data_IF_878827987157
#
_entry.id   IF_878827987157
#
_cell.length_a   1.000
_cell.length_b   1.000
_cell.length_c   1.000
_cell.angle_alpha   90.00
_cell.angle_beta   90.00
_cell.angle_gamma   90.00
#
_symmetry.space_group_name_H-M   'P 1'
#
loop_
_entity.id
_entity.type
_entity.pdbx_description
1 polymer ?
#
# COMPACT_ATOMS: atom_id res chain seq x y z
N UNK A 1 -2.00 1.09 -9.44
CA UNK A 1 -1.47 1.11 -8.18
C UNK A 1 -2.34 0.72 -6.95
N UNK A 2 -1.83 0.38 -6.03
CA UNK A 2 -2.05 -0.23 -5.06
C UNK A 2 -2.28 0.72 -3.73
N UNK A 3 -2.91 0.52 -2.51
CA UNK A 3 -3.12 1.94 -1.14
C UNK A 3 -3.74 1.00 -0.40
N UNK A 4 -2.94 0.80 0.60
CA UNK A 4 -3.58 0.07 1.94
C UNK A 4 -2.65 0.93 3.02
N UNK A 5 -3.38 1.00 4.14
CA UNK A 5 -4.68 0.49 4.36
C UNK A 5 -5.81 1.57 4.33
N UNK A 6 -6.79 1.52 3.52
CA UNK A 6 -7.64 2.58 3.38
C UNK A 6 -9.37 2.77 4.08
N UNK A 7 -9.44 1.86 4.74
CA UNK A 7 -10.55 1.98 5.27
C UNK A 7 -10.75 0.86 6.92
N UNK A 8 -9.84 0.13 7.05
CA UNK A 8 -10.03 -0.78 8.00
C UNK A 8 -9.87 -0.41 9.72
N UNK A 9 -8.18 -0.90 9.47
CA UNK A 9 -7.59 -0.08 10.74
C UNK A 9 -7.25 1.44 11.04
N UNK A 10 -7.87 1.87 11.96
CA UNK A 10 -7.15 3.15 12.55
C UNK A 10 -6.60 3.80 13.08
N UNK A 11 -5.74 3.02 13.53
CA UNK A 11 -4.00 3.62 13.76
C UNK A 11 -3.37 2.24 14.23
N UNK A 12 -2.63 1.16 13.29
CA UNK A 12 -1.89 0.05 13.35
C UNK A 12 -0.57 0.38 14.13
N UNK A 13 -0.35 -0.67 14.71
CA UNK A 13 1.26 -0.91 15.49
C UNK A 13 2.12 -1.25 13.93
N UNK A 14 3.46 -0.75 14.41
CA UNK A 14 4.61 -1.01 13.41
C UNK A 14 4.42 -2.72 12.61
N UNK A 15 3.83 -3.77 13.61
CA UNK A 15 3.73 -5.26 12.95
C UNK A 15 2.57 -5.06 12.84
N UNK A 16 1.10 -4.20 12.83
CA UNK A 16 -0.20 -4.43 12.28
C UNK A 16 0.51 -4.16 10.60
N UNK A 17 1.20 -2.71 10.66
CA UNK A 17 1.75 -2.38 9.11
C UNK A 17 2.65 -2.54 8.19
N UNK A 18 3.21 -3.51 9.19
CA UNK A 18 4.38 -4.74 8.40
C UNK A 18 3.24 -5.60 7.58
N UNK A 19 2.57 -6.24 8.29
CA UNK A 19 1.45 -7.20 7.37
C UNK A 19 0.43 -6.68 6.80
N UNK A 20 -0.12 -5.31 6.77
CA UNK A 20 -0.42 -4.95 5.92
C UNK A 20 0.03 -4.17 4.63
N UNK A 21 1.64 -4.19 4.38
CA UNK A 21 2.17 -4.24 3.65
C UNK A 21 3.22 -5.37 2.71
N UNK A 22 3.06 -6.75 3.35
CA UNK A 22 2.81 -7.77 3.14
C UNK A 22 1.83 -8.27 2.19
N UNK A 23 0.34 -8.37 3.17
CA UNK A 23 -0.67 -8.58 2.18
C UNK A 23 -1.23 -7.53 0.87
N UNK A 24 -0.59 -6.38 0.92
CA UNK A 24 -0.80 -5.56 -0.19
C UNK A 24 -0.21 -5.89 -0.94
N UNK A 25 1.32 -6.19 -1.05
CA UNK A 25 2.18 -6.61 -1.93
C UNK A 25 1.10 -8.05 -2.87
N UNK A 26 0.96 -9.15 -1.79
CA UNK A 26 0.42 -10.31 -2.22
C UNK A 26 -0.59 -10.36 -2.99
N UNK A 27 -1.71 -8.71 -3.03
CA UNK A 27 -2.63 -8.40 -3.57
C UNK A 27 -2.60 -8.28 -5.11
N UNK A 28 -1.14 -7.43 -4.93
CA UNK A 28 -0.76 -6.38 -5.98
C UNK A 28 0.16 -7.27 -6.87
N UNK A 29 0.73 -8.81 -6.54
CA UNK A 29 0.78 -9.81 -6.92
C UNK A 29 -0.40 -10.45 -7.76
N UNK A 30 -1.44 -10.73 -7.35
CA UNK A 30 -2.61 -11.75 -7.63
C UNK A 30 -3.31 -10.73 -9.31
N UNK A 31 -3.14 -9.57 -8.98
CA UNK A 31 -3.63 -8.88 -9.75
C UNK A 31 -2.69 -8.58 -10.97
N UNK A 32 -1.49 -9.15 -11.07
CA UNK A 32 -0.52 -9.11 -12.06
C UNK A 32 0.39 -7.88 -12.05
N UNK A 33 0.50 -7.19 -11.00
CA UNK A 33 1.57 -5.87 -10.49
C UNK A 33 2.88 -6.46 -10.16
N UNK A 34 3.30 -6.34 -10.40
CA UNK A 34 5.30 -6.49 -9.92
C UNK A 34 5.31 -5.53 -8.89
N UNK A 35 5.46 -5.78 -7.03
CA UNK A 35 5.08 -4.94 -5.95
C UNK A 35 6.22 -4.05 -5.59
N UNK A 36 6.27 -3.16 -5.87
CA UNK A 36 7.19 -2.11 -5.02
C UNK A 36 6.79 -1.05 -4.20
N UNK A 37 6.92 -1.54 -2.83
CA UNK A 37 6.30 -1.60 -1.68
C UNK A 37 6.85 -0.29 -1.11
N UNK A 38 6.24 1.23 -0.86
CA UNK A 38 6.84 2.27 -0.28
C UNK A 38 5.42 2.71 1.29
N UNK A 39 6.55 2.26 2.35
CA UNK A 39 5.80 3.20 3.64
C UNK A 39 5.69 4.21 3.54
N UNK A 40 4.94 4.56 3.59
CA UNK A 40 4.53 6.48 3.28
C UNK A 40 4.66 7.02 4.87
N UNK A 41 5.31 8.07 4.61
CA UNK A 41 5.11 9.10 6.14
C UNK A 41 5.45 10.58 5.55
N UNK A 42 5.40 11.36 6.64
CA UNK A 42 6.22 12.61 6.23
C UNK A 42 7.38 13.04 6.32
N UNK A 43 8.30 11.95 6.24
CA UNK A 43 9.34 12.11 6.19
C UNK A 43 10.00 11.04 5.08
N UNK A 44 11.03 11.31 4.57
CA UNK A 44 12.32 10.10 3.45
C UNK A 44 13.44 10.16 4.25
N UNK A 45 13.62 9.17 4.72
CA UNK A 45 14.53 8.79 5.41
C UNK A 45 14.85 8.95 6.78
N UNK A 46 15.80 9.96 7.59
CA UNK A 46 15.56 10.79 8.51
C UNK A 46 15.98 12.40 8.44
N UNK A 47 14.80 12.61 7.00
CA UNK A 47 14.44 13.85 7.55
C UNK A 47 13.39 14.23 8.29
N UNK A 48 12.78 14.09 8.97
CA UNK A 48 11.73 13.99 9.88
C UNK A 48 12.31 12.93 11.19
N UNK A 49 11.40 13.38 12.25
CA UNK A 49 11.48 12.73 13.38
C UNK A 49 10.07 12.92 14.14
N UNK A 50 9.94 11.59 14.92
CA UNK A 50 8.67 11.58 15.72
C UNK A 50 8.10 10.18 15.55
N UNK A 51 7.25 9.75 16.59
CA UNK A 51 6.76 8.86 16.98
C UNK A 51 6.09 7.53 15.42
N UNK A 52 5.00 8.59 14.99
CA UNK A 52 4.92 8.51 13.42
C UNK A 52 6.07 7.78 12.72
N UNK A 53 6.95 8.48 12.68
CA UNK A 53 8.41 8.53 11.54
C UNK A 53 8.92 6.63 12.27
N UNK A 54 8.89 6.63 13.68
CA UNK A 54 9.61 5.92 14.17
C UNK A 54 8.88 4.60 13.97
N UNK A 55 7.33 4.65 13.95
CA UNK A 55 6.22 3.63 13.17
C UNK A 55 6.61 2.90 12.57
N UNK A 56 7.00 3.93 11.11
CA UNK A 56 6.87 3.36 9.88
C UNK A 56 8.37 3.18 9.69
N UNK A 57 9.33 3.31 10.21
CA UNK A 57 10.58 3.36 10.21
C UNK A 57 10.96 1.42 11.12
N UNK A 58 10.03 1.06 11.66
CA UNK A 58 10.07 0.23 12.48
C UNK A 58 8.94 -0.72 11.56
N UNK A 59 8.17 -0.23 11.36
CA UNK A 59 7.17 -1.63 9.89
C UNK A 59 7.71 -1.70 9.04
N UNK A 60 8.95 -0.88 8.08
CA UNK A 60 9.50 -1.02 7.41
C UNK A 60 10.55 -2.23 7.72
N UNK A 61 11.28 -2.00 8.82
CA UNK A 61 12.25 -3.29 8.75
C UNK A 61 11.32 -4.62 9.37
N UNK A 62 10.97 -4.78 10.03
CA UNK A 62 9.70 -5.98 10.35
C UNK A 62 9.22 -6.64 8.60
N UNK A 63 8.64 -5.54 8.10
CA UNK A 63 7.94 -6.36 6.45
C UNK A 63 9.25 -6.86 6.06
N UNK A 64 10.62 -5.71 5.58
CA UNK A 64 11.54 -7.26 4.99
C UNK A 64 11.53 -8.48 5.87
N UNK A 65 12.33 -8.06 7.26
CA UNK A 65 11.97 -9.39 7.74
C UNK A 65 11.80 -10.83 7.49
N UNK A 66 10.28 -10.23 7.11
CA UNK A 66 8.96 -11.62 6.94
C UNK A 66 8.93 -11.70 6.06
N UNK A 67 9.46 -10.52 5.02
CA UNK A 67 9.32 -10.96 3.42
C UNK A 67 10.20 -12.35 3.41
N UNK A 68 11.75 -12.16 3.93
CA UNK A 68 12.98 -13.41 3.79
C UNK A 68 12.20 -14.21 4.67
N UNK A 69 11.90 -14.48 5.41
CA UNK A 69 11.10 -15.68 6.04
C UNK A 69 10.07 -16.17 5.32
N UNK A 70 9.21 -15.54 4.77
CA UNK A 70 8.14 -16.15 3.86
C UNK A 70 8.61 -16.52 2.29
N UNK A 71 9.97 -16.31 2.24
CA UNK A 71 10.40 -16.61 0.45
C UNK A 71 10.26 -15.30 -0.17
N UNK A 72 9.95 -14.53 0.10
CA UNK A 72 9.38 -13.11 -0.34
C UNK A 72 10.89 -12.54 -0.69
N UNK A 73 12.21 -12.85 -0.17
CA UNK A 73 13.49 -12.01 -0.36
C UNK A 73 14.07 -11.35 -1.42
N UNK A 74 12.78 -11.28 -2.00
CA UNK A 74 13.33 -10.33 -3.76
C UNK A 74 12.06 -9.14 -4.16
N UNK A 75 11.10 -9.42 -2.68
CA UNK A 75 10.38 -7.77 -2.49
C UNK A 75 10.87 -6.92 -2.17
N UNK A 76 10.62 -5.54 -3.27
CA UNK A 76 10.71 -4.49 -3.12
C UNK A 76 10.34 -3.90 -1.84
N UNK A 77 10.45 -3.10 -0.70
CA UNK A 77 10.03 -2.52 0.41
C UNK A 77 11.26 -1.25 0.55
N UNK A 78 10.84 -0.32 0.91
CA UNK A 78 11.31 0.57 1.59
C UNK A 78 10.57 1.57 1.94
N UNK A 79 10.94 2.60 3.16
CA UNK A 79 10.33 3.69 4.03
C UNK A 79 11.13 3.68 5.17
N UNK A 80 10.99 5.03 5.68
CA UNK A 80 9.62 5.70 5.35
C UNK A 80 10.04 6.80 4.27
N UNK A 81 9.24 6.60 3.03
CA UNK A 81 9.51 7.69 2.10
C UNK A 81 8.11 8.51 2.19
N UNK A 82 8.51 9.86 2.02
CA UNK A 82 7.13 10.84 1.45
C UNK A 82 7.03 10.45 0.16
N UNK A 83 5.35 10.78 -0.10
CA UNK A 83 4.63 10.48 -1.17
C UNK A 83 4.92 10.63 -2.47
N UNK A 84 5.34 11.88 -2.73
CA UNK A 84 6.55 12.67 -3.37
C UNK A 84 7.72 11.78 -3.54
N UNK A 85 8.35 11.45 -3.17
CA UNK A 85 9.56 10.75 -3.35
C UNK A 85 9.34 9.05 -3.41
N UNK A 86 8.27 8.41 -3.27
CA UNK A 86 8.13 7.42 -3.34
C UNK A 86 7.39 6.93 -4.81
N UNK A 87 6.57 7.94 -5.43
CA UNK A 87 5.66 8.11 -6.97
C UNK A 87 6.67 9.03 -8.08
N UNK A 88 7.75 10.20 -7.63
CA UNK A 88 8.14 10.72 -8.42
C UNK A 88 9.51 10.86 -8.86
N UNK A 89 9.87 10.15 -10.13
CA UNK A 89 11.62 9.53 -10.54
C UNK A 89 12.35 10.82 -9.61
N UNK A 90 12.07 11.98 -10.51
CA UNK A 90 12.89 13.25 -10.29
C UNK A 90 12.95 13.52 -8.71
N UNK A 91 12.05 13.61 -8.25
CA UNK A 91 12.31 13.71 -6.51
C UNK A 91 13.29 12.32 -5.75
N UNK A 92 13.25 11.41 -6.28
CA UNK A 92 13.44 10.22 -5.38
C UNK A 92 14.63 10.40 -6.06
N UNK A 93 15.53 10.83 -6.90
CA UNK A 93 16.99 11.11 -7.30
C UNK A 93 17.41 12.52 -6.40
N UNK A 94 17.34 13.38 -5.78
CA UNK A 94 16.92 14.01 -4.99
C UNK A 94 17.02 13.46 -3.62
N UNK A 95 15.80 12.93 -3.07
CA UNK A 95 15.64 12.76 -1.73
C UNK A 95 16.35 10.89 -1.31
N UNK A 96 15.70 10.23 -2.11
CA UNK A 96 16.28 8.69 -1.57
C UNK A 96 16.74 8.28 -2.82
N UNK A 97 18.09 9.14 -3.24
CA UNK A 97 18.90 8.20 -4.33
C UNK A 97 19.53 6.94 -4.32
N UNK A 98 19.73 6.22 -2.87
CA UNK A 98 19.79 4.73 -3.27
C UNK A 98 18.80 4.12 -3.18
N UNK A 99 17.11 4.20 -2.59
CA UNK A 99 15.94 3.71 -2.52
C UNK A 99 15.78 2.34 -3.80
N UNK A 100 15.74 1.01 -3.86
CA UNK A 100 15.35 0.37 -4.53
C UNK A 100 13.59 0.78 -5.40
N UNK A 101 12.92 1.78 -4.38
CA UNK A 101 11.82 1.82 -4.31
C UNK A 101 10.65 2.87 -4.88
N UNK A 102 12.14 4.00 -4.32
CA UNK A 102 11.65 5.49 -4.36
C UNK A 102 11.33 5.68 -6.01
N UNK A 103 10.24 6.95 -6.64
CA UNK A 103 10.40 7.46 -7.47
C UNK A 103 9.49 6.15 -8.44
N UNK A 104 9.21 4.99 -8.68
CA UNK A 104 8.32 3.83 -9.08
C UNK A 104 7.69 2.85 -7.91
N UNK A 105 7.59 3.26 -6.93
CA UNK A 105 6.35 2.50 -6.06
C UNK A 105 5.40 2.42 -6.62
N UNK A 106 4.74 1.59 -6.69
CA UNK A 106 3.18 0.83 -7.59
C UNK A 106 2.52 0.21 -5.58
N UNK A 107 2.61 -0.16 -4.86
CA UNK A 107 1.90 -0.07 -3.42
C UNK A 107 2.72 0.71 -2.70
N UNK A 108 1.11 1.39 -2.27
CA UNK A 108 1.68 2.01 -0.73
C UNK A 108 1.18 2.09 0.32
N UNK A 109 1.82 2.17 1.01
CA UNK A 109 1.26 1.67 2.61
C UNK A 109 1.14 2.87 3.38
N UNK A 110 -0.53 3.33 3.93
CA UNK A 110 -0.27 4.81 4.59
C UNK A 110 0.12 4.12 6.44
N UNK A 111 0.58 4.84 7.13
CA UNK A 111 0.48 4.65 8.71
C UNK A 111 -0.62 4.84 9.66
N UNK A 112 -1.69 5.07 8.85
CA UNK A 112 -2.87 5.51 9.79
C UNK A 112 -4.29 5.54 8.67
N UNK A 113 -5.04 5.22 9.15
CA UNK A 113 -6.61 5.30 8.40
C UNK A 113 -6.45 6.50 7.96
N UNK A 114 -6.52 7.82 8.93
CA UNK A 114 -6.71 9.32 7.89
C UNK A 114 -5.90 9.25 6.98
N UNK A 115 -4.76 9.15 6.87
CA UNK A 115 -4.14 9.50 5.57
C UNK A 115 -4.22 8.56 4.39
N UNK A 116 -4.56 7.30 4.64
CA UNK A 116 -4.98 6.24 3.54
C UNK A 116 -6.55 6.90 2.95
N UNK A 117 -7.55 7.11 3.80
CA UNK A 117 -8.37 6.90 3.38
C UNK A 117 -8.74 8.52 2.55
N UNK A 118 -7.62 10.04 3.40
CA UNK A 118 -8.08 10.97 2.37
C UNK A 118 -7.53 10.90 1.69
N UNK A 119 -6.02 10.11 1.41
CA UNK A 119 -5.44 10.62 -0.19
C UNK A 119 -6.45 9.65 -1.24
N UNK A 120 -6.75 8.32 -0.71
CA UNK A 120 -7.59 7.86 -2.09
C UNK A 120 -8.50 8.59 -2.66
N UNK A 121 -9.55 8.79 -1.85
CA UNK A 121 -10.76 9.73 -1.97
C UNK A 121 -9.87 11.53 -2.71
N UNK A 122 -8.95 11.96 -2.10
CA UNK A 122 -8.49 12.90 -2.93
C UNK A 122 -8.02 12.92 -4.25
N UNK A 123 -7.18 11.67 -4.46
CA UNK A 123 -6.56 11.18 -5.78
C UNK A 123 -7.31 10.79 -6.50
N UNK A 124 -8.94 9.91 -6.34
CA UNK A 124 -9.72 9.58 -7.22
C UNK A 124 -10.81 10.72 -7.66
N UNK A 125 -10.59 11.96 -6.83
CA UNK A 125 -11.24 13.11 -7.44
C UNK A 125 -10.54 14.09 -8.08
N UNK A 126 -9.09 14.06 -7.55
CA UNK A 126 -8.69 15.59 -8.13
C UNK A 126 -7.95 14.97 -9.82
N UNK A 127 -7.75 13.88 -9.74
CA UNK A 127 -6.97 13.15 -11.14
C UNK A 127 -8.08 11.97 -11.61
N UNK A 128 -9.42 12.07 -11.90
CA UNK A 128 -10.45 11.55 -11.80
C UNK A 128 -10.55 9.92 -12.37
N UNK A 129 -9.59 9.55 -11.51
CA UNK A 129 -9.14 8.14 -11.51
C UNK A 129 -10.27 7.18 -11.04
N UNK A 130 -10.21 5.78 -12.06
CA UNK A 130 -11.21 4.82 -11.34
C UNK A 130 -10.60 4.31 -10.27
N UNK A 131 -11.26 4.05 -8.80
CA UNK A 131 -11.02 3.44 -7.69
C UNK A 131 -11.96 2.01 -7.91
N UNK A 132 -10.97 1.01 -7.29
CA UNK A 132 -11.53 -0.18 -7.55
C UNK A 132 -11.27 -0.40 -5.97
N UNK A 133 -12.73 -1.30 -5.15
CA UNK A 133 -12.50 -2.07 -4.13
C UNK A 133 -13.15 -0.85 -3.28
N UNK A 134 -13.17 -0.96 -1.59
CA UNK A 134 -11.98 -1.61 -0.91
C UNK A 134 -11.58 -2.97 -1.21
N UNK A 135 -10.64 -3.85 -1.51
CA UNK A 135 -10.35 -5.12 -0.92
C UNK A 135 -10.09 -5.49 0.05
N UNK A 136 -10.91 -6.46 0.87
CA UNK A 136 -10.28 -6.82 1.76
C UNK A 136 -9.62 -7.94 2.03
N UNK A 137 -8.51 -8.06 3.15
CA UNK A 137 -6.97 -9.16 2.86
C UNK A 137 -7.33 -9.80 4.13
N UNK A 138 -6.68 -10.48 4.20
CA UNK A 138 -6.83 -11.90 5.32
C UNK A 138 -7.73 -13.33 5.43
N UNK A 139 -8.94 -12.56 4.96
CA UNK A 139 -9.55 -13.49 4.87
C UNK A 139 -9.84 -14.89 4.63
N UNK A 140 -10.49 -16.07 4.46
CA UNK A 140 -10.16 -16.91 3.95
C UNK A 140 -11.34 -17.40 2.50
N UNK A 141 -11.76 -16.44 2.37
CA UNK A 141 -12.28 -16.30 1.12
C UNK A 141 -12.36 -14.79 0.57
N UNK A 142 -12.25 -14.69 -0.87
CA UNK A 142 -12.48 -13.09 -0.85
C UNK A 142 -13.82 -12.32 -0.55
N UNK A 143 -13.77 -11.48 0.08
CA UNK A 143 -15.14 -10.63 0.43
C UNK A 143 -14.74 -8.91 0.81
N UNK A 144 -15.16 -8.51 -0.61
CA UNK A 144 -15.23 -6.80 -0.78
C UNK A 144 -16.28 -6.05 -0.54
N UNK A 145 -15.79 -5.18 -0.14
CA UNK A 145 -17.06 -3.43 0.13
C UNK A 145 -17.03 -3.08 -0.98
N UNK A 146 -17.77 -1.68 -0.95
CA UNK A 146 -18.04 -0.49 -2.01
C UNK A 146 -18.42 0.54 -0.63
N UNK A 147 -18.05 1.58 -1.51
CA UNK A 147 -18.47 2.95 -0.92
C UNK A 147 -19.90 3.15 -1.57
N UNK A 148 -20.60 3.54 -0.38
CA UNK A 148 -22.19 4.06 -1.04
C UNK A 148 -22.29 5.36 -2.04
N UNK A 149 -20.89 5.62 -2.21
CA UNK A 149 -20.89 6.68 -3.42
C UNK A 149 -20.68 5.57 -4.91
N UNK A 150 -20.20 4.49 -4.81
CA UNK A 150 -19.91 3.67 -5.61
C UNK A 150 -20.39 3.75 -7.06
N UNK A 151 -19.58 4.15 -8.12
CA UNK A 151 -20.56 4.27 -9.90
C UNK A 151 -20.47 2.68 -9.77
N UNK A 152 -21.47 2.16 -11.08
CA UNK A 152 -21.46 1.21 -11.84
C UNK A 152 -20.42 0.63 -12.29
N UNK A 153 -19.45 1.55 -12.54
CA UNK A 153 -18.01 1.13 -13.53
C UNK A 153 -17.25 0.47 -11.79
N UNK A 154 -17.34 1.30 -11.13
CA UNK A 154 -16.04 0.85 -9.54
C UNK A 154 -16.82 -0.67 -9.13
N UNK A 155 -18.66 -1.11 -8.84
CA UNK A 155 -19.12 -1.88 -9.42
C UNK A 155 -18.75 -3.05 -9.95
N UNK A 156 -18.83 -2.57 -10.95
CA UNK A 156 -18.31 -3.58 -12.28
C UNK A 156 -17.02 -4.19 -12.04
N UNK A 157 -15.61 -3.68 -11.87
CA UNK A 157 -14.59 -3.97 -11.67
C UNK A 157 -14.55 -4.69 -10.20
N UNK A 158 -15.18 -4.17 -9.42
CA UNK A 158 -15.16 -4.89 -7.81
C UNK A 158 -15.32 -6.15 -8.00
N UNK A 159 -15.94 -6.41 -8.65
CA UNK A 159 -17.01 -8.46 -8.99
C UNK A 159 -15.69 -8.91 -9.69
N UNK A 160 -15.11 -7.96 -10.70
CA UNK A 160 -14.03 -9.00 -11.86
C UNK A 160 -12.86 -9.03 -10.50
N UNK A 161 -12.50 -8.15 -10.30
CA UNK A 161 -11.07 -8.45 -9.36
C UNK A 161 -11.52 -9.29 -8.09
N UNK A 162 -12.67 -9.36 -7.41
CA UNK A 162 -13.03 -10.43 -6.66
C UNK A 162 -12.74 -11.55 -7.21
N UNK A 163 -13.47 -11.90 -8.31
CA UNK A 163 -13.27 -13.44 -8.92
C UNK A 163 -11.94 -13.87 -9.50
N UNK A 164 -10.84 -12.75 -9.81
CA UNK A 164 -9.77 -12.86 -9.70
C UNK A 164 -8.86 -13.23 -8.05
N UNK A 165 -9.29 -12.31 -7.18
CA UNK A 165 -8.79 -13.14 -6.20
C UNK A 165 -9.30 -14.34 -5.87
N UNK A 166 -10.60 -14.73 -5.95
CA UNK A 166 -11.29 -16.42 -5.75
C UNK A 166 -10.07 -17.52 -6.67
N UNK A 167 -9.98 -16.76 -7.73
CA UNK A 167 -8.89 -17.69 -8.79
C UNK A 167 -7.12 -17.88 -8.19
N UNK A 168 -7.05 -16.83 -7.86
CA UNK A 168 -5.34 -16.93 -7.17
C UNK A 168 -4.67 -17.78 -6.02
N UNK A 169 -6.49 -17.70 -4.91
CA UNK A 169 -6.51 -18.52 -3.81
C UNK A 169 -5.29 -17.68 -2.79
N UNK A 170 -5.19 -16.41 -3.03
CA UNK A 170 -4.30 -15.74 -1.97
C UNK A 170 -5.58 -14.42 -1.75
N UNK A 171 -5.89 -14.46 -0.76
CA UNK A 171 -6.71 -13.49 -0.08
C UNK A 171 -6.79 -12.90 1.33
#
# INVERSE_FOLDING_TARGET
>A
VVYGDCAINPDPTAEQLAEIALQSAQSAKAFGIEPKVAMISYSTGSSGEGADVDKVRQATEIAKAKAAEMGMASLLIDGPLQYDAASVASVAKSKAPNSPVAGQANVFIFPDLNTGNTTYKAVQRSANVVSVGPMLQGLNKPVNDLSRGALVEDIVYTIALTAVQADSGEF
#
